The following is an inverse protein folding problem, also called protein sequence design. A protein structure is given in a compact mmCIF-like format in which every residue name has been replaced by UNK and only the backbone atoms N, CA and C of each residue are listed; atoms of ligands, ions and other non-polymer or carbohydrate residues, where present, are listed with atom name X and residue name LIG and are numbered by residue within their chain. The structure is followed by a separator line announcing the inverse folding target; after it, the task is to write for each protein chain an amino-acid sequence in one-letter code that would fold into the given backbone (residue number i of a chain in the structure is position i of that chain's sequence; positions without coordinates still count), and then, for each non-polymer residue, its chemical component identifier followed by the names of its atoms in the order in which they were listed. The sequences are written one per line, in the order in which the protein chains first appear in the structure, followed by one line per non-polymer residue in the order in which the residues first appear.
data_IF_138416805778
#
_entry.id   IF_138416805778
#
_cell.length_a   1.000
_cell.length_b   1.000
_cell.length_c   1.000
_cell.angle_alpha   90.00
_cell.angle_beta   90.00
_cell.angle_gamma   90.00
#
_symmetry.space_group_name_H-M   'P 1'
#
loop_
_entity.id
_entity.type
_entity.pdbx_description
1 polymer ?
#
# COMPACT_ATOMS: atom_id res chain seq x y z
N UNK A 1 -13.08 18.38 -11.38
CA UNK A 1 -13.93 18.76 -9.53
C UNK A 1 -13.47 17.50 -8.75
N UNK A 2 -12.46 18.18 -8.03
CA UNK A 2 -11.56 18.16 -7.09
C UNK A 2 -12.38 17.76 -5.47
N UNK A 3 -12.77 16.48 -5.96
CA UNK A 3 -13.30 16.06 -4.15
C UNK A 3 -12.71 16.60 -3.17
N UNK A 4 -12.92 17.85 -2.18
CA UNK A 4 -12.28 17.76 -1.12
C UNK A 4 -12.18 16.49 0.01
N UNK A 5 -10.95 16.07 0.34
CA UNK A 5 -10.66 14.78 1.12
C UNK A 5 -11.55 15.05 2.42
N UNK A 6 -11.91 16.26 3.22
CA UNK A 6 -12.49 16.26 4.11
C UNK A 6 -14.22 16.09 4.00
N UNK A 7 -14.88 15.73 2.41
CA UNK A 7 -15.87 15.39 2.62
C UNK A 7 -16.01 14.50 1.94
N UNK A 8 -15.43 13.43 2.62
CA UNK A 8 -15.96 11.87 2.52
C UNK A 8 -16.74 11.44 3.56
N UNK A 9 -18.09 11.08 2.08
CA UNK A 9 -19.45 10.64 2.93
C UNK A 9 -19.09 9.95 4.37
N UNK A 10 -19.36 10.48 5.25
CA UNK A 10 -19.59 9.02 6.33
C UNK A 10 -20.08 7.90 6.00
N UNK A 11 -19.38 6.86 6.10
CA UNK A 11 -19.78 5.85 5.61
C UNK A 11 -20.11 4.81 4.42
N UNK A 12 -19.36 5.08 3.77
CA UNK A 12 -18.70 4.03 2.79
C UNK A 12 -16.99 3.44 2.73
N UNK A 13 -17.42 2.12 2.72
CA UNK A 13 -16.22 1.35 2.84
C UNK A 13 -15.14 1.80 1.82
N UNK A 14 -15.32 2.74 0.57
CA UNK A 14 -14.26 3.31 -0.14
C UNK A 14 -13.25 4.24 0.74
N UNK A 15 -14.24 4.69 1.64
CA UNK A 15 -12.99 6.15 2.39
C UNK A 15 -12.65 5.44 3.24
N UNK A 16 -12.09 4.33 3.79
CA UNK A 16 -11.03 3.24 4.72
C UNK A 16 -9.68 3.05 3.62
N UNK A 17 -9.82 3.13 2.49
CA UNK A 17 -8.93 2.39 1.36
C UNK A 17 -7.93 4.58 0.81
N UNK A 18 -8.10 4.77 1.13
CA UNK A 18 -7.88 6.09 0.72
C UNK A 18 -8.09 6.99 -0.70
N UNK A 19 -7.34 7.02 -1.36
CA UNK A 19 -7.49 7.44 -2.93
C UNK A 19 -6.37 8.04 -3.65
N UNK A 20 -6.59 7.84 -4.92
CA UNK A 20 -5.40 8.72 -5.97
C UNK A 20 -5.56 9.56 -6.59
N UNK A 21 -4.59 10.05 -6.28
CA UNK A 21 -3.95 11.48 -6.83
C UNK A 21 -2.74 11.04 -7.97
N UNK A 22 -2.82 11.99 -9.16
CA UNK A 22 -2.57 11.75 -9.67
C UNK A 22 -2.40 10.45 -10.09
N UNK A 23 -0.63 10.07 -10.44
CA UNK A 23 -0.14 8.39 -9.96
C UNK A 23 0.43 8.14 -9.17
N UNK A 24 -0.34 8.37 -7.95
CA UNK A 24 0.15 8.25 -6.45
C UNK A 24 -0.47 8.03 -5.57
N UNK A 25 -1.26 6.76 -5.15
CA UNK A 25 -2.21 6.77 -4.13
C UNK A 25 -2.11 6.79 -2.50
N UNK A 26 -2.51 7.23 -2.26
CA UNK A 26 -2.83 8.22 -0.43
C UNK A 26 -3.54 7.74 0.41
N UNK A 27 -2.68 7.31 1.17
CA UNK A 27 -3.47 6.53 2.35
C UNK A 27 -3.54 6.80 3.53
N UNK A 28 -4.34 7.75 4.86
CA UNK A 28 -4.02 8.20 5.71
C UNK A 28 -4.19 7.45 6.94
N UNK A 29 -3.48 7.88 7.90
CA UNK A 29 -3.46 7.30 9.02
C UNK A 29 -3.43 8.30 10.46
N UNK A 30 -3.28 7.32 11.44
CA UNK A 30 -3.06 8.86 12.57
C UNK A 30 -2.45 7.44 13.48
N UNK A 31 -1.27 7.67 13.93
CA UNK A 31 0.05 6.88 15.36
C UNK A 31 -1.19 6.67 16.07
N UNK A 32 -1.64 5.50 16.91
CA UNK A 32 -1.84 5.06 18.15
C UNK A 32 -1.03 4.11 18.90
N UNK A 33 -1.49 4.12 19.94
CA UNK A 33 -0.33 3.53 21.17
C UNK A 33 0.64 2.22 21.08
N UNK A 34 -0.13 1.59 19.93
CA UNK A 34 0.41 0.31 19.85
C UNK A 34 1.33 0.47 18.81
N UNK A 35 1.33 1.57 18.21
CA UNK A 35 2.38 1.89 17.16
C UNK A 35 4.08 2.38 17.67
N UNK A 36 3.76 3.01 18.58
CA UNK A 36 4.94 3.55 19.40
C UNK A 36 5.49 2.65 20.70
N UNK A 37 7.28 2.98 20.53
CA UNK A 37 7.73 2.48 21.83
C UNK A 37 7.82 3.35 23.20
N UNK A 38 9.32 2.76 23.82
CA UNK A 38 9.26 3.59 25.22
C UNK A 38 9.68 4.81 25.09
N UNK A 39 10.48 5.04 24.22
CA UNK A 39 10.75 6.47 23.64
C UNK A 39 9.36 7.03 23.15
N UNK A 40 8.34 6.75 23.20
CA UNK A 40 7.16 7.60 22.80
C UNK A 40 7.52 8.09 21.09
N UNK A 41 8.01 7.22 20.60
CA UNK A 41 7.95 7.66 19.35
C UNK A 41 7.54 6.16 18.14
N UNK A 42 7.01 6.51 16.75
CA UNK A 42 6.66 5.15 16.29
C UNK A 42 8.38 4.39 16.14
N UNK A 43 7.82 3.11 17.10
CA UNK A 43 8.56 2.18 16.55
C UNK A 43 8.77 1.35 15.12
N UNK A 44 10.22 0.98 14.97
CA UNK A 44 10.98 1.45 13.25
C UNK A 44 10.19 0.09 11.99
N UNK A 45 9.54 -0.89 13.56
CA UNK A 45 8.82 -1.95 12.25
C UNK A 45 7.41 -1.65 11.80
N UNK A 46 6.94 -0.62 12.35
CA UNK A 46 5.57 -0.23 12.44
C UNK A 46 5.37 0.45 11.17
N UNK A 47 6.47 1.45 10.44
CA UNK A 47 6.54 1.51 9.40
C UNK A 47 6.52 0.74 8.39
N UNK A 48 6.94 -0.27 8.01
CA UNK A 48 6.88 -1.28 7.48
C UNK A 48 5.08 -1.64 7.17
N UNK A 49 4.69 -1.88 8.77
CA UNK A 49 3.61 -2.07 8.54
C UNK A 49 2.41 -0.80 7.83
N UNK A 50 2.89 0.18 8.29
CA UNK A 50 1.81 1.24 7.69
C UNK A 50 2.33 1.04 6.44
N UNK A 51 3.02 0.95 5.60
CA UNK A 51 3.36 0.67 3.91
C UNK A 51 2.43 -0.81 3.75
N UNK A 52 3.06 -1.82 4.35
CA UNK A 52 1.61 -2.93 4.00
C UNK A 52 0.56 -2.16 4.10
N UNK A 53 -0.40 -1.44 5.07
CA UNK A 53 -1.77 -1.16 4.83
C UNK A 53 -1.97 -0.25 3.87
N UNK A 54 -0.57 0.70 3.49
CA UNK A 54 -1.33 1.82 1.85
C UNK A 54 -1.52 0.79 1.20
N UNK A 55 -0.32 0.01 0.96
CA UNK A 55 -0.04 -1.14 -0.43
C UNK A 55 -1.60 -2.34 -0.41
N UNK A 56 -2.43 -2.40 0.44
CA UNK A 56 -3.80 -3.14 0.54
C UNK A 56 -4.35 -2.31 0.22
N UNK A 57 -4.94 -0.89 1.02
CA UNK A 57 -5.72 0.00 0.42
C UNK A 57 -5.75 0.32 -1.29
N UNK A 58 -4.27 0.63 -1.59
CA UNK A 58 -4.22 0.96 -2.82
C UNK A 58 -4.30 -0.32 -3.87
N UNK A 59 -4.58 -1.75 -3.68
CA UNK A 59 -5.00 -2.78 -4.17
C UNK A 59 -6.83 -2.28 -4.30
N UNK A 60 -7.16 -2.25 -3.42
CA UNK A 60 -8.28 -1.83 -2.64
C UNK A 60 -9.06 -0.83 -4.23
N UNK A 61 -8.66 0.35 -3.99
CA UNK A 61 -8.98 1.16 -4.61
C UNK A 61 -9.00 1.19 -6.39
N UNK A 62 -8.69 0.23 -6.87
CA UNK A 62 -7.84 -0.46 -7.90
C UNK A 62 -8.77 -1.73 -8.23
N UNK A 63 -9.91 -2.09 -7.20
CA UNK A 63 -10.65 -3.13 -7.08
C UNK A 63 -10.12 -4.25 -6.94
N UNK A 64 -9.16 -4.67 -6.54
CA UNK A 64 -8.44 -5.57 -6.68
C UNK A 64 -8.60 -6.11 -4.94
N UNK A 65 -9.13 -7.33 -4.63
CA UNK A 65 -9.19 -7.65 -3.58
C UNK A 65 -8.51 -9.07 -3.35
N UNK A 66 -7.41 -8.51 -2.35
CA UNK A 66 -6.47 -10.11 -2.26
C UNK A 66 -7.85 -11.19 -1.90
N UNK A 67 -8.37 -10.96 -0.69
CA UNK A 67 -9.30 -12.02 0.07
C UNK A 67 -10.34 -12.73 -1.15
N UNK A 68 -10.60 -12.16 -1.92
CA UNK A 68 -10.92 -12.94 -3.73
C UNK A 68 -9.93 -13.89 -4.10
N UNK A 69 -8.97 -13.23 -4.16
CA UNK A 69 -7.82 -14.46 -4.09
C UNK A 69 -7.63 -15.81 -3.84
N UNK A 70 -7.48 -15.17 -2.53
CA UNK A 70 -7.03 -16.28 -1.20
C UNK A 70 -8.35 -16.82 -1.09
N UNK A 71 -9.56 -16.76 -1.32
CA UNK A 71 -10.58 -17.63 -1.82
C UNK A 71 -10.82 -18.58 -2.21
N UNK A 72 -10.25 -18.11 -3.71
CA UNK A 72 -10.36 -18.52 -5.01
C UNK A 72 -9.33 -19.90 -5.10
N UNK A 73 -8.38 -19.67 -4.12
CA UNK A 73 -7.03 -21.00 -4.08
C UNK A 73 -7.74 -21.68 -3.08
N UNK A 74 -8.62 -21.39 -1.86
CA UNK A 74 -8.84 -22.24 -0.75
C UNK A 74 -10.21 -23.28 -1.68
N UNK A 75 -10.79 -22.53 -2.68
CA UNK A 75 -11.97 -23.44 -3.58
C UNK A 75 -11.11 -24.39 -4.51
N UNK A 76 -9.33 -24.47 -4.56
CA UNK A 76 -8.82 -25.02 -5.23
C UNK A 76 -8.62 -24.40 -6.83
N UNK A 77 -8.85 -23.09 -7.58
CA UNK A 77 -8.40 -22.52 -8.10
C UNK A 77 -7.11 -22.05 -8.69
N UNK A 78 -6.63 -23.06 -9.43
CA UNK A 78 -4.95 -23.00 -9.76
C UNK A 78 -4.88 -21.68 -10.72
N UNK A 79 -5.54 -21.04 -11.21
CA UNK A 79 -5.31 -20.28 -11.81
C UNK A 79 -5.25 -18.74 -11.14
N UNK A 80 -5.57 -18.58 -9.71
CA UNK A 80 -5.24 -17.39 -8.62
C UNK A 80 -4.09 -17.54 -8.50
N UNK A 81 -3.64 -15.74 -8.24
CA UNK A 81 -2.74 -15.28 -8.41
C UNK A 81 -2.35 -15.16 -6.50
N UNK A 82 -1.32 -14.82 -6.41
CA UNK A 82 -1.20 -14.31 -4.80
C UNK A 82 -0.17 -13.09 -4.94
N UNK A 83 -0.11 -11.77 -5.03
CA UNK A 83 1.35 -10.77 -4.58
C UNK A 83 1.61 -11.34 -3.15
N UNK A 84 3.00 -11.37 -3.12
CA UNK A 84 3.74 -11.34 -2.01
C UNK A 84 5.10 -10.78 -2.05
N UNK A 85 5.05 -10.10 -0.84
CA UNK A 85 6.76 -9.36 -0.95
C UNK A 85 7.54 -10.28 -0.76
N UNK A 86 8.73 -10.04 -1.69
CA UNK A 86 10.19 -10.68 -1.69
C UNK A 86 10.97 -9.86 -0.76
N UNK A 87 11.13 -8.36 -0.85
CA UNK A 87 12.02 -7.23 -0.58
C UNK A 87 11.39 -6.25 -0.16
N UNK A 88 11.90 -5.56 0.94
CA UNK A 88 11.85 -4.30 1.17
C UNK A 88 13.18 -3.83 1.73
N UNK A 89 13.53 -2.55 1.30
CA UNK A 89 14.46 -1.66 2.16
C UNK A 89 13.66 -0.50 2.59
N UNK A 90 14.25 0.10 3.50
CA UNK A 90 13.62 1.06 4.15
C UNK A 90 14.77 2.01 4.75
N UNK A 91 14.24 3.42 4.46
CA UNK A 91 15.44 4.95 5.23
C UNK A 91 14.22 5.20 6.17
N UNK A 92 14.88 5.58 7.40
CA UNK A 92 14.04 6.23 8.16
C UNK A 92 14.41 7.61 8.31
N UNK A 93 13.89 8.43 7.70
CA UNK A 93 14.33 9.73 7.89
C UNK A 93 14.14 10.65 9.04
N UNK A 94 13.18 10.22 9.40
CA UNK A 94 12.67 11.67 10.67
C UNK A 94 11.63 10.40 11.24
N UNK A 95 11.10 10.73 12.81
CA UNK A 95 10.51 10.22 13.90
C UNK A 95 9.17 10.75 13.96
N UNK A 96 7.93 10.30 14.28
CA UNK A 96 7.08 11.08 14.99
C UNK A 96 6.32 10.43 16.22
N UNK A 97 5.42 11.05 16.88
CA UNK A 97 4.56 10.07 17.80
C UNK A 97 3.37 10.06 18.04
N UNK A 98 2.75 10.05 18.95
CA UNK A 98 1.00 9.25 19.29
C UNK A 98 0.48 10.70 18.95
N UNK A 99 -0.47 10.16 18.17
CA UNK A 99 -1.32 10.93 17.59
C UNK A 99 -0.87 11.95 16.37
N UNK A 100 -0.09 11.58 15.59
CA UNK A 100 0.84 11.93 14.74
C UNK A 100 -0.28 11.73 13.35
N UNK A 101 -0.45 12.65 12.57
CA UNK A 101 -1.64 12.28 11.67
C UNK A 101 -0.66 12.14 10.31
N UNK A 102 -0.52 11.08 9.61
CA UNK A 102 0.47 10.22 8.68
C UNK A 102 -0.37 10.12 7.49
N UNK A 103 0.60 10.10 6.40
CA UNK A 103 -0.09 9.14 4.96
C UNK A 103 1.09 8.85 4.68
N UNK A 104 0.84 7.65 4.05
CA UNK A 104 1.28 6.33 3.10
C UNK A 104 1.08 6.83 1.53
N UNK A 105 1.71 7.64 0.91
CA UNK A 105 1.97 7.52 -0.73
C UNK A 105 2.43 6.20 -1.07
N UNK A 106 1.73 5.22 -2.05
CA UNK A 106 2.43 4.47 -3.10
C UNK A 106 2.51 4.79 -4.51
N UNK A 107 3.86 4.69 -4.97
CA UNK A 107 3.73 4.84 -6.56
C UNK A 107 4.34 3.72 -6.88
N UNK A 108 4.10 3.22 -8.43
CA UNK A 108 4.29 2.37 -9.41
C UNK A 108 5.85 2.73 -10.03
N UNK A 109 7.14 2.34 -9.80
CA UNK A 109 7.98 1.91 -9.96
C UNK A 109 8.07 1.23 -11.40
N UNK A 110 7.94 -0.04 -11.32
CA UNK A 110 8.33 -0.73 -12.34
C UNK A 110 7.34 -2.29 -12.37
N UNK A 111 6.38 -2.42 -13.48
CA UNK A 111 5.64 -3.69 -14.00
C UNK A 111 6.82 -4.41 -14.69
N UNK A 112 6.76 -5.81 -14.26
CA UNK A 112 7.35 -6.52 -14.62
C UNK A 112 6.22 -7.55 -15.43
N UNK A 113 6.62 -8.85 -15.66
CA UNK A 113 5.64 -9.87 -16.54
C UNK A 113 4.97 -11.02 -15.18
N UNK A 114 6.07 -10.80 -14.03
CA UNK A 114 5.59 -11.69 -12.94
C UNK A 114 5.83 -10.75 -11.42
N UNK A 115 6.45 -9.52 -11.67
CA UNK A 115 6.66 -8.54 -10.49
C UNK A 115 6.55 -7.17 -10.40
N UNK A 116 6.16 -6.40 -9.37
CA UNK A 116 6.31 -5.06 -9.40
C UNK A 116 7.01 -4.58 -8.55
N UNK A 117 8.16 -3.46 -8.43
CA UNK A 117 7.78 -2.55 -7.73
C UNK A 117 7.69 -1.40 -7.31
N UNK A 118 7.31 -1.08 -5.83
CA UNK A 118 6.88 0.16 -5.37
C UNK A 118 7.72 1.00 -4.61
N UNK A 119 7.41 2.05 -4.98
CA UNK A 119 7.95 2.91 -3.82
C UNK A 119 6.99 3.89 -2.83
N UNK A 120 7.01 3.22 -1.78
CA UNK A 120 5.82 3.87 -0.80
C UNK A 120 6.96 5.22 0.33
N UNK A 121 6.33 6.30 0.72
CA UNK A 121 7.12 7.52 1.19
C UNK A 121 5.99 7.85 1.99
N UNK A 122 6.26 7.85 3.63
CA UNK A 122 5.25 8.14 5.10
C UNK A 122 5.69 9.54 5.20
N UNK A 123 5.08 10.22 5.40
CA UNK A 123 4.96 11.47 5.92
C UNK A 123 4.06 12.20 6.75
N UNK A 124 4.49 12.61 7.41
CA UNK A 124 3.65 13.90 8.91
C UNK A 124 2.99 14.36 8.12
N UNK A 125 1.65 14.77 8.39
CA UNK A 125 0.84 15.96 7.65
C UNK A 125 0.79 16.87 9.37
N UNK A 126 1.28 17.81 9.27
CA UNK A 126 0.70 18.84 10.49
C UNK A 126 -0.54 19.66 9.88
N UNK A 127 -1.57 19.91 10.39
CA UNK A 127 -2.90 20.63 10.84
C UNK A 127 -2.72 21.80 10.20
N UNK A 128 -3.30 21.99 8.88
CA UNK A 128 -2.93 23.48 8.30
C UNK A 128 -2.18 23.18 7.40
N UNK A 129 -0.86 22.48 7.08
CA UNK A 129 -0.17 22.07 5.90
C UNK A 129 -0.99 21.65 5.03
N UNK A 130 -0.28 22.28 3.66
CA UNK A 130 -1.16 21.58 2.36
C UNK A 130 -0.60 20.07 2.38
N UNK A 131 -0.53 19.07 1.61
CA UNK A 131 -0.61 17.63 1.47
C UNK A 131 0.78 17.52 1.11
N UNK A 132 1.04 18.13 0.55
CA UNK A 132 2.49 18.46 -0.20
C UNK A 132 3.66 18.88 0.49
N UNK A 133 3.44 19.37 1.36
CA UNK A 133 4.52 19.94 2.41
C UNK A 133 4.84 18.94 3.51
N UNK A 134 4.17 18.17 3.55
CA UNK A 134 4.16 17.05 4.72
C UNK A 134 5.98 16.35 5.12
N UNK A 135 6.51 16.29 6.31
CA UNK A 135 7.80 15.62 6.53
C UNK A 135 7.99 14.13 6.59
N UNK A 136 9.11 14.20 5.48
CA UNK A 136 9.17 12.67 5.18
C UNK A 136 9.75 11.63 6.39
N UNK A 137 9.11 10.75 6.97
CA UNK A 137 9.70 10.13 7.82
C UNK A 137 9.99 8.64 7.57
N UNK A 138 9.91 7.93 6.40
CA UNK A 138 10.34 7.49 5.77
C UNK A 138 10.20 6.95 4.23
N UNK A 139 11.32 5.89 3.89
CA UNK A 139 11.02 5.84 2.51
C UNK A 139 11.43 4.34 2.27
N UNK A 140 10.07 3.90 1.54
CA UNK A 140 10.21 2.13 1.26
C UNK A 140 10.68 1.95 -0.12
N UNK A 141 11.46 1.20 -0.38
CA UNK A 141 11.06 0.08 -2.00
C UNK A 141 10.72 -1.12 -1.67
N UNK A 142 9.85 -1.29 -2.42
CA UNK A 142 9.31 -3.09 -1.97
C UNK A 142 9.00 -3.53 -3.36
N UNK A 143 9.79 -4.65 -3.40
CA UNK A 143 9.52 -5.68 -4.73
C UNK A 143 8.49 -6.62 -4.10
N UNK A 144 7.80 -6.78 -4.78
CA UNK A 144 6.65 -7.96 -4.58
C UNK A 144 6.77 -8.08 -6.13
N UNK A 145 7.06 -10.20 -5.79
CA UNK A 145 6.01 -11.01 -6.88
C UNK A 145 4.98 -11.53 -6.79
N UNK A 146 4.44 -12.05 -8.34
CA UNK A 146 3.31 -12.31 -8.10
C UNK A 146 3.24 -14.25 -8.26
N UNK A 147 2.78 -14.57 -7.70
CA UNK A 147 2.95 -16.44 -7.31
C UNK A 147 1.68 -16.85 -7.56
N UNK A 148 1.64 -18.06 -8.07
CA UNK A 148 0.49 -19.01 -7.88
C UNK A 148 0.55 -20.40 -7.11
N UNK A 149 0.12 -21.13 -6.74
CA UNK A 149 0.43 -22.90 -6.06
C UNK A 149 1.00 -23.20 -7.13
N UNK A 150 1.69 -24.17 -6.99
CA UNK A 150 2.15 -25.46 -7.38
C UNK A 150 2.05 -26.71 -6.84
N UNK A 151 2.05 -27.73 -7.52
CA UNK A 151 1.27 -29.23 -7.29
C UNK A 151 2.14 -29.75 -6.20
N UNK A 152 3.31 -29.56 -5.90
CA UNK A 152 4.05 -30.18 -4.81
C UNK A 152 4.05 -29.05 -3.50
N UNK A 153 2.55 -28.23 -3.67
CA UNK A 153 2.31 -27.61 -2.56
C UNK A 153 3.02 -26.29 -1.90
N UNK A 154 4.25 -26.22 -3.20
CA UNK A 154 4.85 -24.90 -3.11
C UNK A 154 4.21 -23.47 -3.60
N UNK A 155 4.93 -22.69 -3.42
CA UNK A 155 4.35 -21.65 -4.83
C UNK A 155 5.77 -21.01 -5.75
N UNK A 156 4.70 -21.05 -6.88
CA UNK A 156 6.14 -20.65 -8.16
C UNK A 156 5.87 -19.25 -9.02
N UNK A 157 6.75 -18.51 -8.98
CA UNK A 157 6.56 -17.44 -9.99
C UNK A 157 5.35 -17.74 -10.82
N UNK A 158 3.89 -16.69 -10.91
CA UNK A 158 3.56 -16.74 -12.23
C UNK A 158 2.86 -15.16 -13.15
N UNK A 159 2.80 -15.38 -14.39
CA UNK A 159 2.53 -14.05 -14.95
C UNK A 159 1.58 -13.41 -14.37
N UNK A 160 1.55 -12.15 -14.00
CA UNK A 160 0.50 -11.04 -13.73
C UNK A 160 -0.88 -10.84 -14.60
N UNK A 161 -1.81 -11.45 -14.53
CA UNK A 161 -2.93 -11.37 -14.70
C UNK A 161 -2.95 -10.03 -15.67
N UNK A 162 -3.74 -10.26 -16.73
CA UNK A 162 -3.34 -9.07 -18.00
C UNK A 162 -4.37 -7.75 -17.14
N UNK A 163 -5.55 -7.91 -16.59
CA UNK A 163 -6.48 -7.10 -16.51
C UNK A 163 -5.68 -6.24 -14.63
N UNK A 164 -4.74 -7.46 -13.71
CA UNK A 164 -4.38 -7.07 -13.19
C UNK A 164 -3.39 -5.80 -13.22
N UNK A 165 -2.59 -6.08 -14.13
CA UNK A 165 -1.41 -5.41 -14.50
C UNK A 165 -1.94 -3.74 -15.50
N UNK A 166 -2.96 -4.23 -15.94
CA UNK A 166 -3.66 -2.73 -16.56
C UNK A 166 -4.70 -1.89 -15.95
N UNK A 167 -5.21 -2.49 -14.70
CA UNK A 167 -5.45 -1.37 -13.74
C UNK A 167 -4.33 -0.79 -13.19
N UNK A 168 -3.37 -1.39 -12.70
CA UNK A 168 -1.95 -0.92 -12.25
C UNK A 168 -1.13 0.21 -13.23
N UNK A 169 -0.99 -0.37 -14.64
CA UNK A 169 -0.82 0.52 -15.33
C UNK A 169 -1.70 1.97 -15.12
N UNK A 170 -3.05 1.88 -15.49
CA UNK A 170 -3.73 3.15 -16.03
C UNK A 170 -3.88 4.04 -14.38
N UNK A 171 -3.63 3.11 -13.28
CA UNK A 171 -3.89 4.12 -11.89
C UNK A 171 -2.49 4.61 -11.34
N UNK A 172 -1.64 3.89 -11.66
CA UNK A 172 0.10 4.34 -11.30
C UNK A 172 0.86 4.75 -11.74
N UNK A 173 0.55 5.07 -13.46
CA UNK A 173 1.74 5.78 -14.36
C UNK A 173 0.93 6.80 -14.98
N UNK A 174 1.93 8.24 -14.68
CA UNK A 174 1.51 8.90 -15.62
C UNK A 174 1.49 8.89 -17.47
#
# INVERSE_FOLDING_TARGET
MTTDPRNLSRGTAAALDGWIDGAVHIYPLRVQYEDTDAGGIIYHSNYVSFAERGRSACLRCLGIRQEDALAALQQGDREAVMLVVRRVEADFLMTAGLGAELRVETALLKLGGASMKLQQIIRHVEEGMKIENGHILARLLVDIGCVAPHVDGGKRPRRMPSDLAERLRQALTD
#
